data_IF_023898074079
#
_entry.id   IF_023898074079
#
_cell.length_a   1.000
_cell.length_b   1.000
_cell.length_c   1.000
_cell.angle_alpha   90.00
_cell.angle_beta   90.00
_cell.angle_gamma   90.00
#
_symmetry.space_group_name_H-M   'P 1'
#
loop_
_entity.id
_entity.type
_entity.pdbx_description
1 polymer ?
#
# COMPACT_ATOMS: atom_id res chain seq x y z
N UNK A 1 -10.04 6.72 -5.77
CA UNK A 1 -10.76 6.59 -4.74
C UNK A 1 -9.51 7.07 -3.51
N UNK A 2 -8.22 7.04 -3.65
CA UNK A 2 -7.36 6.62 -2.74
C UNK A 2 -6.48 8.01 -3.14
N UNK A 3 -6.85 8.86 -4.15
CA UNK A 3 -6.00 9.99 -4.83
C UNK A 3 -5.66 11.57 -3.73
N UNK A 4 -6.85 11.52 -3.16
CA UNK A 4 -7.03 12.71 -2.40
C UNK A 4 -5.92 12.24 -0.98
N UNK A 5 -6.00 11.34 -0.41
CA UNK A 5 -5.18 11.18 0.14
C UNK A 5 -3.59 10.85 -0.25
N UNK A 6 -3.33 10.26 -1.61
CA UNK A 6 -1.69 10.77 -2.14
C UNK A 6 -1.76 12.10 -1.94
N UNK A 7 -2.39 12.56 -2.84
CA UNK A 7 -1.82 14.80 -2.88
C UNK A 7 -1.45 15.17 -1.58
N UNK A 8 -2.90 14.63 -0.45
CA UNK A 8 -2.06 15.00 0.71
C UNK A 8 -1.17 14.52 1.62
N UNK A 9 -0.70 13.56 1.09
CA UNK A 9 1.20 13.10 1.74
C UNK A 9 0.76 11.89 2.65
N UNK A 10 -0.56 11.40 3.00
CA UNK A 10 -0.49 10.32 3.81
C UNK A 10 0.67 9.76 3.34
N UNK A 11 1.00 8.88 4.33
CA UNK A 11 2.85 7.87 4.17
C UNK A 11 2.02 6.25 4.27
N UNK A 12 0.73 6.16 5.09
CA UNK A 12 0.71 5.02 5.34
C UNK A 12 -0.86 4.66 5.30
N UNK A 13 -1.41 4.00 4.82
CA UNK A 13 -3.06 3.60 4.33
C UNK A 13 -2.81 2.13 4.53
N UNK A 14 -4.15 1.55 5.15
CA UNK A 14 -5.00 -0.20 5.45
C UNK A 14 -5.91 0.24 4.58
N UNK A 15 -5.86 -0.65 3.18
CA UNK A 15 -7.57 -0.80 2.49
C UNK A 15 -7.89 -2.34 2.93
N UNK A 16 -9.07 -2.19 3.70
CA UNK A 16 -10.12 -3.56 4.06
C UNK A 16 -10.31 -3.90 2.56
N UNK A 17 -10.44 -5.04 2.03
CA UNK A 17 -11.09 -5.14 0.79
C UNK A 17 -10.93 -6.66 0.72
N UNK A 18 -11.56 -7.73 -0.08
CA UNK A 18 -11.65 -9.26 -0.28
C UNK A 18 -11.00 -9.54 -1.96
N UNK A 19 -10.92 -8.13 -2.53
CA UNK A 19 -10.46 -8.18 -4.23
C UNK A 19 -8.98 -7.08 -4.42
N UNK A 20 -8.11 -7.27 -4.06
CA UNK A 20 -7.01 -6.74 -3.89
C UNK A 20 -6.61 -6.29 -5.32
N UNK A 21 -6.74 -7.33 -6.35
CA UNK A 21 -6.43 -7.11 -7.16
C UNK A 21 -7.18 -5.50 -8.05
N UNK A 22 -8.52 -5.87 -7.82
CA UNK A 22 -9.79 -4.95 -8.54
C UNK A 22 -9.01 -3.94 -7.91
N UNK A 23 -8.74 -3.71 -6.55
CA UNK A 23 -8.38 -2.72 -5.84
C UNK A 23 -7.13 -1.64 -6.64
N UNK A 24 -6.29 -2.48 -6.38
CA UNK A 24 -4.94 -2.30 -6.74
C UNK A 24 -4.78 -1.75 -8.26
N UNK A 25 -5.17 -2.85 -9.39
CA UNK A 25 -5.47 -2.22 -10.49
C UNK A 25 -6.08 -0.76 -10.86
N UNK A 26 -7.61 -0.73 -10.36
CA UNK A 26 -8.42 0.79 -10.28
C UNK A 26 -7.13 1.76 -9.42
N UNK A 27 -6.43 1.51 -8.71
CA UNK A 27 -5.70 2.86 -7.83
C UNK A 27 -4.56 2.97 -8.31
N UNK A 28 -4.03 1.99 -10.27
CA UNK A 28 -2.16 2.26 -10.10
C UNK A 28 -2.67 3.51 -11.50
N UNK A 29 -3.72 3.11 -12.35
CA UNK A 29 -4.23 4.56 -13.02
C UNK A 29 -4.63 5.74 -12.49
N UNK A 30 -4.38 5.72 -10.78
CA UNK A 30 -4.94 6.86 -10.26
C UNK A 30 -3.26 6.90 -9.61
N UNK A 31 -2.50 7.13 -9.69
CA UNK A 31 -1.03 7.51 -8.79
C UNK A 31 -0.76 8.60 -9.23
N UNK A 32 -1.42 9.69 -9.94
CA UNK A 32 -0.80 10.64 -9.56
C UNK A 32 0.45 11.12 -9.84
N UNK A 33 1.29 10.73 -10.69
CA UNK A 33 2.69 10.51 -11.10
C UNK A 33 3.24 9.82 -10.11
N UNK A 34 2.90 9.33 -9.31
CA UNK A 34 3.87 8.59 -8.85
C UNK A 34 4.06 7.14 -9.22
N UNK A 35 5.46 6.68 -9.04
CA UNK A 35 5.69 5.58 -9.39
C UNK A 35 4.92 4.49 -8.63
N UNK A 36 4.54 3.47 -9.02
CA UNK A 36 3.93 2.07 -8.74
C UNK A 36 4.44 0.92 -8.56
N UNK A 37 4.56 0.26 -6.96
CA UNK A 37 4.91 -0.44 -6.62
C UNK A 37 4.07 -2.06 -6.32
N UNK A 38 4.50 -3.16 -6.54
CA UNK A 38 3.84 -4.14 -5.98
C UNK A 38 4.53 -4.86 -4.83
N UNK A 39 4.36 -5.41 -3.73
CA UNK A 39 4.75 -6.23 -3.00
C UNK A 39 4.10 -7.63 -2.65
N UNK A 40 4.51 -8.65 -2.69
CA UNK A 40 4.11 -9.99 -1.65
C UNK A 40 5.03 -10.87 -0.96
N UNK A 41 4.90 -11.32 0.16
CA UNK A 41 5.94 -11.95 0.65
C UNK A 41 6.35 -13.03 0.10
N UNK A 42 5.72 -14.07 -1.17
CA UNK A 42 6.57 -14.53 -1.85
C UNK A 42 7.25 -14.21 -2.74
N UNK A 43 7.21 -13.12 -3.46
CA UNK A 43 8.35 -12.84 -4.70
C UNK A 43 9.20 -11.29 -4.65
N UNK A 44 8.23 -10.85 -3.02
CA UNK A 44 9.08 -9.42 -2.66
C UNK A 44 8.39 -8.61 -3.56
N UNK A 45 8.88 -7.52 -4.25
CA UNK A 45 8.78 -6.58 -4.47
C UNK A 45 8.78 -5.92 -6.30
N UNK A 46 8.24 -5.42 -7.19
CA UNK A 46 8.28 -4.55 -7.89
C UNK A 46 8.17 -3.68 -8.67
N UNK A 47 8.56 -2.98 -9.91
CA UNK A 47 8.09 -1.32 -9.92
C UNK A 47 6.50 -2.01 -11.08
N UNK A 48 5.75 -1.42 -11.23
CA UNK A 48 4.69 -1.47 -12.51
C UNK A 48 4.62 -1.12 -13.25
N UNK A 49 4.61 -1.59 -14.33
CA UNK A 49 4.90 -1.01 -16.02
C UNK A 49 5.72 -0.55 -16.85
N UNK A 50 6.87 -1.07 -15.90
CA UNK A 50 8.62 -0.50 -16.45
C UNK A 50 9.26 -2.15 -17.13
N UNK A 51 8.17 -3.32 -16.94
CA UNK A 51 9.22 -4.37 -16.93
C UNK A 51 10.12 -4.99 -16.24
N UNK A 52 10.24 -4.38 -15.37
CA UNK A 52 10.98 -4.76 -14.08
C UNK A 52 10.42 -6.25 -13.35
N UNK A 53 11.51 -7.50 -12.97
CA UNK A 53 11.36 -8.23 -12.71
C UNK A 53 11.46 -8.04 -11.20
N UNK A 54 11.08 -8.86 -10.47
CA UNK A 54 10.62 -9.34 -8.65
C UNK A 54 11.44 -9.10 -8.23
N UNK A 55 11.97 -8.54 -7.13
CA UNK A 55 12.64 -8.21 -6.19
C UNK A 55 12.91 -9.07 -4.50
N UNK A 56 14.13 -9.96 -4.05
CA UNK A 56 13.24 -10.22 -3.10
C UNK A 56 13.43 -9.11 -1.77
N UNK A 57 12.61 -9.55 -0.97
CA UNK A 57 12.52 -8.30 0.04
C UNK A 57 11.95 -9.19 1.88
N UNK A 58 12.76 -9.67 2.49
CA UNK A 58 12.49 -9.42 3.79
C UNK A 58 11.10 -8.63 4.47
N UNK A 59 9.82 -9.02 4.30
CA UNK A 59 9.15 -7.89 5.00
C UNK A 59 9.57 -7.41 6.21
N UNK A 60 10.05 -7.83 7.16
CA UNK A 60 10.41 -6.71 8.47
C UNK A 60 11.77 -5.85 7.76
N UNK A 61 12.16 -6.27 6.36
CA UNK A 61 12.92 -4.47 5.99
C UNK A 61 11.79 -3.49 4.84
N UNK A 62 11.10 -4.32 4.26
CA UNK A 62 10.19 -3.77 3.19
C UNK A 62 9.62 -2.10 3.91
N UNK A 63 9.57 -2.20 4.84
CA UNK A 63 9.36 -0.72 5.49
C UNK A 63 10.76 0.30 5.00
N UNK A 64 12.51 -0.41 5.53
CA UNK A 64 13.20 0.66 5.50
C UNK A 64 13.46 0.49 3.58
N UNK A 65 13.17 -0.69 2.66
CA UNK A 65 13.27 -0.65 1.56
C UNK A 65 12.76 0.64 0.73
N UNK A 66 10.99 0.59 1.18
CA UNK A 66 10.49 1.61 0.58
C UNK A 66 10.79 2.86 0.62
N UNK A 67 11.94 3.43 1.96
CA UNK A 67 12.17 4.43 2.18
C UNK A 67 13.62 5.19 1.30
N UNK A 68 14.36 3.90 1.22
CA UNK A 68 15.55 4.26 0.24
C UNK A 68 15.00 4.06 -1.12
N UNK A 69 14.05 3.50 -1.42
CA UNK A 69 13.65 3.74 -2.90
C UNK A 69 13.28 4.83 -3.15
N UNK A 70 13.24 5.34 -4.53
CA UNK A 70 12.65 5.76 -5.54
C UNK A 70 11.16 6.98 -4.56
N UNK A 71 11.73 8.35 -4.99
CA UNK A 71 10.84 9.26 -4.66
C UNK A 71 9.11 9.29 -5.33
N UNK A 72 8.23 9.76 -4.79
CA UNK A 72 7.09 9.59 -5.69
C UNK A 72 6.87 8.74 -5.56
N UNK A 73 6.27 7.78 -4.81
CA UNK A 73 6.41 6.19 -4.92
C UNK A 73 5.19 5.25 -3.97
N UNK A 74 4.15 5.03 -4.98
CA UNK A 74 3.30 4.45 -4.08
C UNK A 74 3.52 2.23 -3.84
N UNK A 75 3.52 2.26 -3.15
CA UNK A 75 3.82 0.43 -2.61
C UNK A 75 2.68 0.16 -1.74
N UNK A 76 1.93 -0.70 -3.49
CA UNK A 76 0.67 -2.06 -3.35
C UNK A 76 1.42 -3.23 -1.90
N UNK A 77 1.10 -3.16 -0.59
CA UNK A 77 1.71 -4.37 -0.08
C UNK A 77 0.47 -5.35 0.01
N UNK A 78 0.91 -6.09 -0.27
CA UNK A 78 -0.74 -6.95 -0.28
C UNK A 78 -0.54 -8.11 0.51
N UNK A 79 -1.62 -8.41 1.34
CA UNK A 79 -1.49 -8.64 2.68
C UNK A 79 -0.38 -8.71 3.63
N UNK A 80 -0.13 -7.15 3.90
CA UNK A 80 1.24 -6.78 4.85
C UNK A 80 1.00 -6.49 6.19
N UNK A 81 -0.49 -6.97 6.28
CA UNK A 81 -1.09 -6.82 7.85
C UNK A 81 -0.71 -8.37 8.54
N UNK A 82 0.19 -9.30 8.06
CA UNK A 82 0.79 -9.78 8.48
C UNK A 82 1.52 -9.51 9.54
N UNK A 83 2.05 -8.84 9.18
CA UNK A 83 3.78 -7.73 9.70
C UNK A 83 3.41 -6.63 10.72
N UNK A 84 2.22 -5.91 10.56
CA UNK A 84 2.30 -4.55 10.72
C UNK A 84 1.95 -4.90 12.32
N UNK A 85 1.76 -6.13 13.13
CA UNK A 85 1.64 -5.79 14.39
C UNK A 85 2.77 -6.12 15.07
N UNK A 86 4.20 -6.70 14.28
CA UNK A 86 5.00 -7.45 14.80
C UNK A 86 6.29 -6.07 15.32
N UNK A 87 6.45 -5.60 16.17
CA UNK A 87 7.58 -4.54 17.22
C UNK A 87 8.58 -3.97 15.91
N UNK A 88 9.38 -5.07 15.43
CA UNK A 88 10.42 -3.83 14.06
C UNK A 88 9.72 -3.58 13.29
N UNK A 89 8.65 -3.63 12.49
CA UNK A 89 7.76 -3.53 11.25
C UNK A 89 7.55 -1.97 11.82
N UNK A 90 6.55 -2.17 13.49
CA UNK A 90 6.27 -0.83 14.00
C UNK A 90 7.07 0.57 13.99
N UNK A 91 8.56 0.01 15.11
CA UNK A 91 9.43 1.06 14.89
C UNK A 91 10.06 1.15 13.23
N UNK A 92 10.01 0.03 12.40
CA UNK A 92 10.60 0.79 11.25
C UNK A 92 9.65 1.67 10.09
N UNK A 93 8.44 1.62 10.58
CA UNK A 93 7.56 2.75 9.87
C UNK A 93 7.56 3.66 10.53
N UNK A 94 7.23 3.86 11.85
CA UNK A 94 7.63 5.32 11.97
C UNK A 94 8.79 5.99 12.18
N UNK A 95 9.86 4.62 12.43
CA UNK A 95 10.80 6.08 12.20
C UNK A 95 11.37 6.59 10.51
N UNK A 96 10.63 5.84 9.34
CA UNK A 96 10.58 6.59 8.24
C UNK A 96 9.51 7.56 8.09
N UNK A 97 8.45 7.34 8.76
CA UNK A 97 7.46 8.49 8.66
C UNK A 97 7.66 9.85 8.04
N UNK A 98 8.78 10.74 8.95
CA UNK A 98 9.28 12.05 8.01
C UNK A 98 9.92 12.06 6.60
N UNK A 99 10.40 10.42 6.48
CA UNK A 99 10.92 10.22 4.71
C UNK A 99 9.92 10.13 3.79
N UNK A 100 9.22 9.64 4.26
CA UNK A 100 7.69 9.12 3.41
C UNK A 100 7.59 10.26 3.13
N UNK A 101 6.70 11.04 4.30
CA UNK A 101 6.28 12.83 3.93
C UNK A 101 7.14 13.50 3.16
N UNK A 102 8.25 13.40 3.17
CA UNK A 102 9.07 14.30 2.54
C UNK A 102 9.36 13.59 1.00
N UNK A 103 9.49 12.29 0.69
CA UNK A 103 9.88 12.13 -0.20
C UNK A 103 8.74 12.10 -1.37
N UNK A 104 7.10 12.02 -0.54
CA UNK A 104 6.00 11.79 -1.06
C UNK A 104 5.72 10.39 -1.60
N UNK A 105 5.95 9.72 -0.33
CA UNK A 105 6.43 8.01 -0.43
C UNK A 105 4.77 7.49 0.29
N UNK A 106 4.05 6.87 -0.30
CA UNK A 106 2.62 5.98 0.72
C UNK A 106 3.23 4.50 0.26
N UNK A 107 3.14 4.25 1.86
CA UNK A 107 2.74 2.50 1.66
C UNK A 107 0.98 2.23 1.94
N UNK A 108 0.42 1.42 1.20
CA UNK A 108 -0.66 1.20 0.64
C UNK A 108 -1.24 -0.39 1.43
N UNK A 109 -0.98 -0.90 2.60
CA UNK A 109 -1.50 -2.06 2.75
C UNK A 109 -2.81 -2.97 2.16
N UNK A 110 -3.03 -3.99 1.68
CA UNK A 110 -4.12 -4.20 0.94
C UNK A 110 -4.50 -5.50 1.26
N UNK A 111 -5.67 -5.58 2.39
CA UNK A 111 -5.95 -6.86 3.05
C UNK A 111 -7.19 -7.10 3.45
N UNK A 112 -8.03 -8.24 3.72
CA UNK A 112 -9.09 -8.31 3.86
C UNK A 112 -9.89 -8.20 5.55
N UNK A 113 -8.38 -7.62 6.41
CA UNK A 113 -8.85 -6.80 7.54
C UNK A 113 -7.43 -5.82 7.72
N UNK A 114 -8.07 -5.01 8.50
CA UNK A 114 -7.39 -3.53 9.10
C UNK A 114 -6.94 -3.21 10.27
N UNK A 115 -6.72 -4.59 10.93
CA UNK A 115 -6.14 -4.53 12.86
C UNK A 115 -5.06 -3.96 12.53
N UNK A 116 -4.79 -2.59 13.04
CA UNK A 116 -3.67 -1.71 13.42
C UNK A 116 -3.43 -1.99 14.44
N UNK A 117 -2.16 -2.26 15.09
CA UNK A 117 -1.44 -1.93 16.21
C UNK A 117 -1.96 -0.20 17.33
N UNK A 118 -1.61 -0.14 18.20
CA UNK A 118 -2.09 1.20 19.02
C UNK A 118 -1.01 1.92 18.54
N UNK A 119 0.03 1.46 18.66
CA UNK A 119 1.30 2.52 18.09
C UNK A 119 1.26 3.38 16.62
N UNK A 120 0.29 2.81 15.80
CA UNK A 120 0.20 3.02 14.63
C UNK A 120 -1.42 4.10 13.88
N UNK A 121 -1.71 3.56 14.99
CA UNK A 121 -3.34 3.75 14.49
C UNK A 121 -3.71 5.34 14.59
N UNK A 122 -2.79 6.24 15.09
CA UNK A 122 -2.87 7.22 14.40
C UNK A 122 -1.92 8.22 13.13
N UNK A 123 -1.21 7.18 12.72
CA UNK A 123 -0.39 7.23 11.31
C UNK A 123 -0.90 6.58 10.03
N UNK A 124 -2.00 5.77 10.41
CA UNK A 124 -2.17 4.78 9.36
C UNK A 124 -3.91 4.85 9.24
N UNK A 125 -4.05 5.46 8.07
CA UNK A 125 -5.45 5.48 7.63
C UNK A 125 -5.90 4.28 6.92
N UNK A 126 -7.46 4.12 7.79
CA UNK A 126 -7.78 2.97 7.29
C UNK A 126 -9.02 3.16 6.40
N UNK A 127 -8.96 2.81 5.07
CA UNK A 127 -10.03 2.81 4.32
C UNK A 127 -10.71 1.34 3.77
N UNK A 128 -12.48 1.88 3.67
CA UNK A 128 -13.00 0.41 3.53
C UNK A 128 -12.95 0.51 1.67
N UNK A 129 -12.96 -0.51 1.34
CA UNK A 129 -13.33 -1.01 -0.31
C UNK A 129 -14.08 -2.16 -0.21
N UNK A 130 -15.35 -1.45 -0.06
CA UNK A 130 -16.27 -2.69 -0.44
C UNK A 130 -16.56 -3.46 -1.47
N UNK A 131 -17.11 -4.98 -1.42
CA UNK A 131 -17.30 -5.66 -2.36
C UNK A 131 -18.50 -4.79 -3.54
N UNK A 132 -18.14 -4.84 -5.32
CA UNK A 132 -19.04 -3.79 -5.81
C UNK A 132 -20.70 -4.30 -5.51
N UNK A 133 -21.70 -3.40 -5.46
CA UNK A 133 -23.06 -3.54 -5.61
C UNK A 133 -23.20 -4.10 -6.82
N UNK A 134 -24.88 -5.16 -6.50
CA UNK A 134 -25.13 -5.67 -7.97
C UNK A 134 -25.47 -4.99 -9.04
N UNK A 135 -25.51 -3.39 -9.12
CA UNK A 135 -25.52 -2.79 -10.38
C UNK A 135 -24.39 -2.52 -10.66
N UNK A 136 -23.10 -2.28 -10.18
CA UNK A 136 -21.66 -2.24 -10.61
C UNK A 136 -21.42 -3.60 -11.30
N UNK A 137 -21.96 -4.70 -10.81
CA UNK A 137 -21.58 -6.00 -11.27
C UNK A 137 -22.36 -6.31 -12.92
N UNK A 138 -23.54 -5.41 -12.61
CA UNK A 138 -24.25 -5.47 -14.46
C UNK A 138 -23.52 -5.03 -15.24
N UNK A 139 -22.77 -3.68 -14.96
CA UNK A 139 -21.94 -2.62 -15.77
C UNK A 139 -20.87 -3.71 -16.21
N UNK A 140 -20.05 -4.30 -15.46
CA UNK A 140 -19.12 -4.98 -15.71
C UNK A 140 -19.24 -6.02 -16.28
N UNK A 141 -20.38 -7.02 -16.48
CA UNK A 141 -20.87 -7.93 -16.97
C UNK A 141 -21.28 -7.71 -18.59
N UNK A 142 -21.40 -6.84 -19.06
CA UNK A 142 -22.33 -6.23 -20.05
C UNK A 142 -21.53 -5.88 -21.58
#
# INVERSE_FOLDING_TARGET
MIQDYLKAGYPVLSVRTHEPERFINGAIHQDNGRTPYQWDVVRGFRQVGNGAGWQECDPFDLPNAAAKGTEKAVWFLRNFHFWINEPPVIQAIQNNLPLYKTKGITLVIVSPEAKLPLELEREVVVLDYPLPSREELKSILA
#
